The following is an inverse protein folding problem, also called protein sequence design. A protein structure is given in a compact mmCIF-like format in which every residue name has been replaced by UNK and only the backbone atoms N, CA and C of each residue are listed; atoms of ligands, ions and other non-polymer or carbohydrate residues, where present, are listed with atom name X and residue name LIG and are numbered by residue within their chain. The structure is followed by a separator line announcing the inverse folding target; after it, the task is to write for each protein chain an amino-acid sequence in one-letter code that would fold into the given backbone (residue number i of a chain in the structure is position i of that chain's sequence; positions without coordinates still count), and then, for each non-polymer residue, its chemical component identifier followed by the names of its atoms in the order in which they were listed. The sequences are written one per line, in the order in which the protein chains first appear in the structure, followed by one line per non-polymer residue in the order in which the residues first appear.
data_IF_231940012065
#
_entry.id   IF_231940012065
#
_cell.length_a   1.000
_cell.length_b   1.000
_cell.length_c   1.000
_cell.angle_alpha   90.00
_cell.angle_beta   90.00
_cell.angle_gamma   90.00
#
_symmetry.space_group_name_H-M   'P 1'
#
loop_
_entity.id
_entity.type
_entity.pdbx_description
1 polymer ?
#
# COMPACT_ATOMS: atom_id res chain seq x y z
N UNK A 1 -19.08 -14.38 30.76
CA UNK A 1 -19.02 -12.86 30.78
C UNK A 1 -17.85 -12.07 30.57
N UNK A 2 -16.84 -12.85 30.71
CA UNK A 2 -15.29 -13.12 30.55
C UNK A 2 -15.28 -13.52 29.06
N UNK A 3 -15.89 -14.44 28.80
CA UNK A 3 -15.53 -15.20 27.01
C UNK A 3 -16.18 -13.78 25.91
N UNK A 4 -16.88 -13.59 26.42
CA UNK A 4 -17.34 -12.19 25.79
C UNK A 4 -16.69 -11.03 25.67
N UNK A 5 -16.01 -10.11 26.43
CA UNK A 5 -15.20 -9.61 26.46
C UNK A 5 -13.77 -9.62 26.24
N UNK A 6 -13.16 -11.40 26.33
CA UNK A 6 -12.04 -11.76 25.38
C UNK A 6 -12.05 -11.17 23.62
N UNK A 7 -13.54 -11.80 23.66
CA UNK A 7 -13.76 -11.86 21.98
C UNK A 7 -13.90 -10.73 21.36
N UNK A 8 -14.02 -9.74 22.14
CA UNK A 8 -14.61 -8.33 21.74
C UNK A 8 -12.95 -7.93 21.53
N UNK A 9 -12.09 -8.31 22.42
CA UNK A 9 -10.19 -7.32 22.41
C UNK A 9 -10.25 -8.27 21.11
N UNK A 10 -9.95 -9.80 20.88
CA UNK A 10 -9.21 -10.17 19.63
C UNK A 10 -10.26 -9.43 17.90
N UNK A 11 -11.46 -9.24 18.46
CA UNK A 11 -12.21 -8.51 17.18
C UNK A 11 -11.27 -6.81 16.85
N UNK A 12 -11.08 -6.30 18.07
CA UNK A 12 -10.49 -4.68 18.11
C UNK A 12 -9.12 -5.73 17.62
N UNK A 13 -8.72 -5.78 18.19
CA UNK A 13 -6.76 -6.41 17.99
C UNK A 13 -7.16 -6.63 15.91
N UNK A 14 -8.04 -7.80 15.55
CA UNK A 14 -7.71 -7.95 13.78
C UNK A 14 -8.40 -6.32 13.45
N UNK A 15 -9.13 -5.65 13.78
CA UNK A 15 -9.49 -4.80 12.75
C UNK A 15 -8.50 -3.53 13.10
N UNK A 16 -7.43 -3.27 13.81
CA UNK A 16 -6.71 -2.88 14.56
C UNK A 16 -5.01 -3.26 13.51
N UNK A 17 -4.82 -4.19 13.16
CA UNK A 17 -4.07 -4.94 12.41
C UNK A 17 -4.56 -4.59 10.82
N UNK A 18 -5.06 -4.94 10.55
CA UNK A 18 -5.77 -4.97 9.44
C UNK A 18 -5.58 -2.94 9.13
N UNK A 19 -6.34 -2.59 9.56
CA UNK A 19 -5.96 -0.96 9.81
C UNK A 19 -4.60 -0.36 9.15
N UNK A 20 -3.85 -1.48 10.53
CA UNK A 20 -2.04 -0.73 10.24
C UNK A 20 -1.22 -1.51 9.08
N UNK A 21 -1.62 -2.38 8.42
CA UNK A 21 -1.20 -3.46 7.44
C UNK A 21 -1.52 -2.65 6.22
N UNK A 22 -2.71 -1.52 6.12
CA UNK A 22 -3.38 -0.82 4.98
C UNK A 22 -2.00 0.40 5.11
N UNK A 23 -2.35 1.03 6.33
CA UNK A 23 -1.43 2.16 6.30
C UNK A 23 0.07 2.12 5.79
N UNK A 24 0.76 0.44 6.24
CA UNK A 24 1.95 0.52 6.14
C UNK A 24 2.30 0.19 4.47
N UNK A 25 1.35 -0.59 3.99
CA UNK A 25 1.39 -0.61 2.97
C UNK A 25 1.31 0.77 1.81
N UNK A 26 0.82 1.85 2.04
CA UNK A 26 0.35 2.86 1.42
C UNK A 26 1.78 3.75 2.02
N UNK A 27 2.46 3.78 3.32
CA UNK A 27 3.34 4.36 3.39
C UNK A 27 4.65 3.41 3.00
N UNK A 28 4.58 2.69 2.58
CA UNK A 28 6.02 1.85 1.76
C UNK A 28 6.27 2.46 0.55
N UNK A 29 5.09 2.64 -0.15
CA UNK A 29 4.81 2.90 -1.32
C UNK A 29 4.86 4.62 -1.96
N UNK A 30 5.11 5.34 -0.89
CA UNK A 30 5.29 6.76 -0.93
C UNK A 30 6.64 6.96 -0.36
N UNK A 31 7.60 5.84 0.10
CA UNK A 31 8.83 6.26 0.38
C UNK A 31 9.28 5.40 -1.05
N UNK A 32 9.24 4.56 -1.93
CA UNK A 32 9.02 4.21 -2.98
C UNK A 32 9.16 5.52 -4.65
N UNK A 33 8.14 6.74 -4.24
CA UNK A 33 7.61 7.54 -4.91
C UNK A 33 8.79 8.67 -4.55
N UNK A 34 9.25 8.89 -3.44
CA UNK A 34 9.75 9.33 -2.96
C UNK A 34 10.87 9.65 -3.15
N UNK A 35 11.86 8.73 -3.25
CA UNK A 35 13.45 8.08 -3.79
C UNK A 35 13.28 8.26 -5.34
N UNK A 36 12.34 7.94 -6.04
CA UNK A 36 12.10 7.87 -7.38
C UNK A 36 12.17 9.56 -8.10
N UNK A 37 11.12 10.45 -7.40
CA UNK A 37 10.95 11.76 -7.71
C UNK A 37 12.59 12.44 -7.49
N UNK A 38 13.49 12.02 -6.47
CA UNK A 38 14.66 12.15 -6.13
C UNK A 38 15.69 12.30 -7.10
N UNK A 39 15.30 10.73 -7.90
CA UNK A 39 15.93 9.96 -9.28
C UNK A 39 15.94 11.14 -10.28
N UNK A 40 14.39 11.37 -11.03
CA UNK A 40 13.65 12.16 -11.51
C UNK A 40 14.72 13.90 -11.81
N UNK A 41 14.67 14.36 -10.54
CA UNK A 41 15.50 15.68 -9.93
C UNK A 41 16.90 15.50 -10.78
N UNK A 42 17.51 14.32 -10.42
CA UNK A 42 19.06 14.13 -10.89
C UNK A 42 19.01 13.60 -12.03
N UNK A 43 18.38 13.28 -12.53
CA UNK A 43 17.94 12.91 -14.04
C UNK A 43 18.26 13.94 -14.50
N UNK A 44 17.46 15.10 -14.57
CA UNK A 44 16.85 16.06 -15.15
C UNK A 44 17.76 17.20 -15.04
N UNK A 45 18.52 17.02 -13.65
CA UNK A 45 20.11 17.90 -13.35
C UNK A 45 20.94 17.60 -14.34
N UNK A 46 20.97 16.07 -14.44
CA UNK A 46 22.09 15.73 -15.76
C UNK A 46 22.20 16.07 -17.12
N UNK A 47 20.66 15.82 -17.54
CA UNK A 47 20.44 15.88 -18.77
C UNK A 47 20.75 17.24 -19.37
N UNK A 48 19.52 17.72 -18.75
CA UNK A 48 19.62 19.61 -19.20
C UNK A 48 20.30 20.53 -18.49
N UNK A 49 21.44 20.04 -16.96
CA UNK A 49 21.96 21.07 -16.72
C UNK A 49 23.30 20.78 -17.11
N UNK A 50 23.41 19.90 -17.74
CA UNK A 50 24.84 19.47 -18.20
C UNK A 50 26.10 19.23 -16.55
N UNK A 51 25.33 19.14 -15.77
CA UNK A 51 26.06 18.09 -14.35
C UNK A 51 27.33 17.07 -15.28
N UNK A 52 28.49 17.17 -14.75
CA UNK A 52 29.05 16.05 -15.23
C UNK A 52 28.85 14.55 -13.81
N UNK A 53 27.76 13.92 -13.62
CA UNK A 53 27.99 13.57 -12.89
C UNK A 53 28.12 11.95 -13.27
N UNK A 54 29.45 11.53 -13.14
CA UNK A 54 30.52 10.50 -13.11
C UNK A 54 30.02 9.52 -12.21
N UNK A 55 28.57 9.45 -12.07
CA UNK A 55 28.55 8.23 -11.22
C UNK A 55 28.08 6.77 -11.70
N UNK A 56 29.00 5.90 -11.38
CA UNK A 56 28.48 4.40 -11.69
C UNK A 56 26.94 4.39 -12.70
N UNK A 57 26.45 4.43 -11.53
CA UNK A 57 24.61 3.38 -11.33
C UNK A 57 24.02 4.59 -12.83
N UNK A 58 24.42 5.93 -12.38
CA UNK A 58 23.84 7.56 -13.24
C UNK A 58 23.73 7.69 -14.74
N UNK A 59 25.36 6.53 -15.26
CA UNK A 59 25.77 6.45 -16.57
C UNK A 59 24.59 5.39 -17.23
N UNK A 60 24.01 4.47 -16.31
CA UNK A 60 23.11 3.19 -16.98
C UNK A 60 21.35 3.89 -17.15
N UNK A 61 21.64 5.24 -16.47
CA UNK A 61 20.19 5.75 -16.53
C UNK A 61 20.35 6.68 -17.80
N UNK A 62 19.48 5.63 -18.69
CA UNK A 62 19.14 6.24 -19.96
C UNK A 62 17.33 6.30 -19.90
N UNK A 63 17.01 7.00 -20.75
CA UNK A 63 15.67 7.34 -21.09
C UNK A 63 14.51 6.04 -20.82
N UNK A 64 14.96 5.52 -21.89
CA UNK A 64 14.24 3.72 -21.65
C UNK A 64 13.84 3.07 -19.90
N UNK A 65 15.35 3.55 -19.19
CA UNK A 65 14.92 3.20 -18.06
C UNK A 65 14.53 3.80 -17.22
N UNK A 66 14.33 5.11 -17.43
CA UNK A 66 13.73 5.95 -16.71
C UNK A 66 12.21 5.67 -16.96
N UNK A 67 11.90 5.50 -18.19
CA UNK A 67 10.29 5.45 -18.70
C UNK A 67 9.75 3.68 -18.06
N UNK A 68 10.91 2.90 -18.35
CA UNK A 68 10.56 1.75 -17.48
C UNK A 68 10.18 1.93 -16.06
N UNK A 69 11.08 2.84 -15.26
CA UNK A 69 10.96 2.85 -13.99
C UNK A 69 9.54 3.60 -13.55
N UNK A 70 9.54 4.76 -14.54
CA UNK A 70 7.79 5.53 -14.49
C UNK A 70 6.80 4.38 -14.51
N UNK A 71 6.67 3.50 -15.39
CA UNK A 71 5.44 2.97 -15.84
C UNK A 71 5.37 1.76 -14.64
N UNK A 72 6.58 1.27 -13.85
CA UNK A 72 6.46 0.05 -13.11
C UNK A 72 5.56 1.37 -11.80
N UNK A 73 6.42 2.38 -11.20
CA UNK A 73 5.54 3.06 -10.16
C UNK A 73 4.13 3.59 -10.52
N UNK A 74 3.78 4.00 -11.83
CA UNK A 74 2.64 4.51 -12.57
C UNK A 74 1.61 3.45 -12.08
N UNK A 75 2.28 1.92 -12.82
CA UNK A 75 0.79 0.89 -12.30
C UNK A 75 0.85 0.60 -10.53
N UNK A 76 1.66 0.68 -10.17
CA UNK A 76 1.96 0.23 -8.46
C UNK A 76 0.82 0.95 -7.89
N UNK A 77 1.10 2.77 -8.23
CA UNK A 77 0.29 4.09 -7.81
C UNK A 77 -1.44 3.62 -8.35
N UNK A 78 -1.74 3.20 -9.84
CA UNK A 78 -2.93 2.96 -10.26
C UNK A 78 -3.23 1.49 -9.45
N UNK A 79 -2.69 0.48 -8.55
CA UNK A 79 -2.81 -0.45 -8.20
C UNK A 79 -3.52 -0.29 -6.78
N UNK A 80 -2.34 1.00 -6.22
CA UNK A 80 -2.90 1.18 -4.44
C UNK A 80 -3.94 2.23 -5.07
N UNK A 81 -4.33 3.17 -5.74
CA UNK A 81 -5.61 4.06 -6.04
C UNK A 81 -6.65 3.50 -6.52
N UNK A 82 -6.78 1.93 -7.23
CA UNK A 82 -7.76 0.77 -7.62
C UNK A 82 -8.08 0.12 -6.11
N UNK A 83 -7.03 0.16 -5.36
CA UNK A 83 -7.32 -0.46 -4.00
C UNK A 83 -7.97 0.17 -2.98
N UNK A 84 -7.59 1.36 -3.08
CA UNK A 84 -8.26 2.50 -2.14
C UNK A 84 -9.86 2.72 -2.50
N UNK A 85 -9.71 2.94 -3.77
CA UNK A 85 -11.12 3.59 -4.42
C UNK A 85 -12.45 2.94 -4.94
N UNK A 86 -11.65 1.65 -5.20
CA UNK A 86 -12.92 0.43 -6.01
C UNK A 86 -13.13 -0.55 -5.21
N UNK A 87 -11.74 -1.19 -4.33
CA UNK A 87 -11.72 -2.13 -3.13
C UNK A 87 -12.00 -1.74 -1.99
N UNK A 88 -11.76 -0.40 -1.55
CA UNK A 88 -11.58 0.12 0.05
C UNK A 88 -13.36 -0.32 0.11
N UNK A 89 -14.55 0.22 0.15
CA UNK A 89 -15.60 0.56 0.49
C UNK A 89 -16.17 -0.86 0.48
N UNK A 90 -16.21 -1.30 -0.70
CA UNK A 90 -17.03 -2.57 -0.71
C UNK A 90 -16.43 -3.69 0.44
N UNK A 91 -15.10 -3.90 -0.26
CA UNK A 91 -14.49 -4.67 0.61
C UNK A 91 -14.79 -4.89 2.21
N UNK A 92 -14.19 -3.86 2.59
CA UNK A 92 -14.52 -3.32 4.14
C UNK A 92 -15.74 -3.69 4.63
N UNK A 93 -17.20 -3.31 3.81
CA UNK A 93 -18.68 -3.45 4.29
C UNK A 93 -18.12 -5.23 4.28
N UNK A 94 -18.33 -5.86 3.11
CA UNK A 94 -18.14 -6.91 3.02
C UNK A 94 -17.52 -8.40 3.89
N UNK A 95 -16.18 -7.75 4.75
CA UNK A 95 -15.49 -7.61 5.56
C UNK A 95 -15.81 -7.94 7.12
N UNK A 96 -16.83 -6.56 7.26
CA UNK A 96 -17.48 -6.59 8.56
C UNK A 96 -18.50 -7.37 8.46
N UNK A 97 -18.94 -7.85 7.46
CA UNK A 97 -20.14 -8.36 7.27
C UNK A 97 -20.29 -9.76 7.72
N UNK A 98 -19.09 -10.67 7.00
CA UNK A 98 -18.53 -12.00 7.30
C UNK A 98 -18.39 -12.18 8.64
N UNK A 99 -17.26 -11.01 8.97
CA UNK A 99 -16.84 -10.78 10.62
C UNK A 99 -18.47 -11.03 11.46
N UNK A 100 -19.78 -10.43 11.18
CA UNK A 100 -21.08 -10.17 11.82
C UNK A 100 -21.60 -11.87 11.96
N UNK A 101 -21.20 -11.78 10.62
CA UNK A 101 -21.54 -13.38 10.48
C UNK A 101 -20.95 -15.07 10.83
N UNK A 102 -19.65 -14.76 10.77
CA UNK A 102 -19.35 -16.03 12.24
C UNK A 102 -19.36 -15.63 13.41
N UNK A 103 -19.72 -14.52 13.26
CA UNK A 103 -19.84 -14.29 15.35
C UNK A 103 -21.44 -15.10 15.42
N UNK A 104 -22.69 -14.75 14.70
CA UNK A 104 -23.77 -14.77 14.12
C UNK A 104 -24.02 -16.99 14.51
N UNK A 105 -23.00 -17.43 13.66
CA UNK A 105 -23.16 -18.77 13.51
C UNK A 105 -22.26 -19.31 15.03
N UNK A 106 -21.48 -18.68 15.18
CA UNK A 106 -20.67 -19.28 16.58
C UNK A 106 -22.14 -19.05 17.70
N UNK A 107 -22.82 -17.76 17.93
CA UNK A 107 -23.96 -18.13 18.97
C UNK A 107 -24.80 -19.05 18.61
N UNK A 108 -25.05 -19.61 17.53
CA UNK A 108 -26.42 -20.56 17.60
C UNK A 108 -25.47 -21.77 17.32
N UNK A 109 -24.30 -22.40 17.73
CA UNK A 109 -23.74 -23.76 17.95
C UNK A 109 -23.55 -23.73 19.08
N UNK A 110 -23.80 -22.97 19.96
CA UNK A 110 -23.72 -22.63 21.38
C UNK A 110 -25.28 -23.02 22.52
N UNK A 111 -26.23 -22.86 21.46
CA UNK A 111 -27.39 -23.45 22.43
C UNK A 111 -27.82 -24.96 21.59
#
# INVERSE_FOLDING_TARGET
MEIIMEREKDAKIILETIAREKVQKIKNFYIHLFIYCIGVIVYVLKTYFGVPINFFPIRFINEFFMWCWTFVIAVQGIRLFLGERFLGTQWEEEKVKQLMEEEKNKKQNWK
#
